data_IF_246234208463
#
_entry.id   IF_246234208463
#
_cell.length_a   1.000
_cell.length_b   1.000
_cell.length_c   1.000
_cell.angle_alpha   90.00
_cell.angle_beta   90.00
_cell.angle_gamma   90.00
#
_symmetry.space_group_name_H-M   'P 1'
#
loop_
_entity.id
_entity.type
_entity.pdbx_description
1 polymer ?
#
# COMPACT_ATOMS: atom_id res chain seq x y z
N UNK A 1 16.05 30.10 20.96
CA UNK A 1 16.51 30.29 19.43
C UNK A 1 16.97 28.94 18.86
N UNK A 2 15.81 29.23 17.82
CA UNK A 2 15.41 27.46 16.86
C UNK A 2 17.04 28.05 15.91
N UNK A 3 17.47 26.99 15.84
CA UNK A 3 18.64 26.87 14.88
C UNK A 3 17.64 27.26 13.56
N UNK A 4 18.22 27.99 12.29
CA UNK A 4 17.29 27.69 10.94
C UNK A 4 17.77 26.57 10.33
N UNK A 5 16.68 25.80 9.63
CA UNK A 5 16.38 24.93 9.00
C UNK A 5 16.99 25.20 7.79
N UNK A 6 18.07 24.90 7.35
CA UNK A 6 19.03 24.84 6.03
C UNK A 6 18.37 24.41 5.26
N UNK A 7 17.55 25.02 3.48
CA UNK A 7 16.95 24.23 2.80
C UNK A 7 17.44 22.97 2.04
N UNK A 8 17.42 21.97 2.35
CA UNK A 8 17.86 20.68 1.44
C UNK A 8 18.61 20.99 -0.03
N UNK A 9 20.08 20.87 -0.59
CA UNK A 9 19.85 20.96 -1.74
C UNK A 9 18.94 19.78 -2.59
N UNK A 10 18.99 20.25 -3.70
CA UNK A 10 17.91 19.58 -4.87
C UNK A 10 18.72 18.36 -4.75
N UNK A 11 18.38 17.15 -5.15
CA UNK A 11 19.09 15.90 -5.46
C UNK A 11 19.57 15.15 -3.98
N UNK A 12 19.53 15.45 -2.96
CA UNK A 12 19.87 14.26 -1.94
C UNK A 12 18.28 13.20 -1.70
N UNK A 13 18.79 12.35 -1.78
CA UNK A 13 17.65 11.26 -1.40
C UNK A 13 17.47 11.56 -0.14
N UNK A 14 15.62 11.50 -0.32
CA UNK A 14 14.83 11.46 0.94
C UNK A 14 15.04 10.09 1.80
N UNK A 15 15.86 10.20 2.77
CA UNK A 15 15.50 8.79 3.45
C UNK A 15 14.24 8.67 4.41
N UNK A 16 14.23 7.04 3.83
CA UNK A 16 13.00 6.54 4.70
C UNK A 16 12.57 6.84 5.65
N UNK A 17 12.07 6.80 6.53
CA UNK A 17 11.06 6.28 7.69
C UNK A 17 11.48 5.15 8.10
N UNK A 18 11.56 4.55 9.18
CA UNK A 18 11.30 2.88 9.86
C UNK A 18 10.33 2.41 9.32
N UNK A 19 9.22 3.06 9.69
CA UNK A 19 8.03 2.53 9.24
C UNK A 19 7.82 2.24 7.34
N UNK A 20 8.16 3.19 6.55
CA UNK A 20 8.23 3.08 5.35
C UNK A 20 9.61 1.59 5.00
N UNK A 21 10.14 2.15 5.89
CA UNK A 21 11.38 0.90 5.55
C UNK A 21 10.64 -0.36 5.84
N UNK A 22 9.80 -0.57 6.81
CA UNK A 22 9.29 -1.74 7.03
C UNK A 22 8.61 -2.81 5.66
N UNK A 23 7.29 -1.11 5.40
CA UNK A 23 6.88 -1.27 4.79
C UNK A 23 7.24 -1.67 3.01
N UNK A 24 8.61 -1.11 2.53
CA UNK A 24 8.42 -1.11 0.89
C UNK A 24 9.61 -1.85 0.84
N UNK A 25 10.47 -1.99 2.13
CA UNK A 25 11.81 -2.51 1.99
C UNK A 25 12.70 -1.16 2.14
N UNK A 26 13.91 -2.16 2.59
CA UNK A 26 15.08 -0.66 2.83
C UNK A 26 15.98 -0.71 1.32
N UNK A 27 16.03 -0.99 0.38
CA UNK A 27 16.02 -1.01 -1.33
C UNK A 27 14.85 0.36 -1.73
N UNK A 28 14.20 0.79 -1.58
CA UNK A 28 13.25 2.09 -1.61
C UNK A 28 13.67 2.98 -1.63
N UNK A 29 13.76 3.75 -3.07
CA UNK A 29 13.73 5.53 -3.28
C UNK A 29 13.00 6.35 -2.98
N UNK A 30 12.93 7.27 -2.23
CA UNK A 30 12.19 8.27 -2.36
C UNK A 30 11.83 9.17 -3.28
N UNK A 31 11.61 9.57 -4.56
CA UNK A 31 11.48 9.88 -5.06
C UNK A 31 10.86 11.52 -5.44
N UNK A 32 9.90 11.98 -4.62
CA UNK A 32 9.14 12.39 -3.90
C UNK A 32 8.52 12.73 -2.56
N UNK A 33 8.19 13.98 -2.01
CA UNK A 33 7.58 13.74 -0.57
C UNK A 33 7.63 15.36 -0.25
N UNK A 34 6.38 15.50 -0.25
CA UNK A 34 5.69 16.86 0.23
C UNK A 34 4.65 16.26 1.22
N UNK A 35 3.69 17.08 1.63
CA UNK A 35 2.29 17.37 2.73
C UNK A 35 1.50 16.76 1.80
N UNK A 36 0.81 16.60 0.97
CA UNK A 36 0.17 15.85 -0.09
C UNK A 36 -0.03 13.80 -0.67
N UNK A 37 1.39 14.13 -0.63
CA UNK A 37 2.09 12.68 -1.15
C UNK A 37 2.72 12.51 -1.60
N UNK A 38 3.60 11.13 -1.22
CA UNK A 38 5.04 10.84 -1.73
C UNK A 38 5.18 9.63 -2.84
N UNK A 39 5.90 9.98 -3.38
CA UNK A 39 6.56 8.54 -4.74
C UNK A 39 7.68 8.13 -4.33
N UNK A 40 7.36 6.52 -4.52
CA UNK A 40 8.53 5.90 -4.32
C UNK A 40 8.91 4.72 -5.10
N UNK A 41 10.02 4.26 -5.38
CA UNK A 41 10.74 3.44 -6.44
C UNK A 41 11.22 2.32 -5.49
N UNK A 42 10.74 1.17 -5.80
CA UNK A 42 11.39 -0.11 -5.71
C UNK A 42 12.15 -0.75 -7.07
N UNK A 43 13.16 -1.27 -6.62
CA UNK A 43 13.73 -1.70 -7.56
C UNK A 43 13.44 -3.48 -7.82
N UNK A 44 13.19 -3.87 -8.85
CA UNK A 44 13.50 -5.22 -8.58
C UNK A 44 14.48 -5.73 -9.86
N UNK A 45 15.16 -7.02 -9.87
CA UNK A 45 16.28 -7.53 -10.82
C UNK A 45 16.11 -7.23 -12.35
N UNK A 46 14.57 -7.39 -12.79
CA UNK A 46 13.88 -6.86 -13.91
C UNK A 46 13.31 -6.07 -14.31
N UNK A 47 12.82 -4.96 -13.22
CA UNK A 47 12.33 -3.77 -13.70
C UNK A 47 12.33 -2.77 -12.33
N UNK A 48 10.76 -2.27 -12.24
CA UNK A 48 11.09 -1.36 -11.31
C UNK A 48 9.00 -1.09 -11.11
N UNK A 49 9.11 -0.33 -10.09
CA UNK A 49 7.55 -0.42 -9.05
C UNK A 49 7.75 0.99 -8.77
N UNK A 50 6.99 1.55 -9.08
CA UNK A 50 6.36 2.68 -8.44
C UNK A 50 4.90 3.30 -8.13
N UNK A 51 5.32 3.75 -6.59
CA UNK A 51 4.40 3.73 -5.78
C UNK A 51 4.09 5.37 -5.68
N UNK A 52 2.51 5.71 -5.73
CA UNK A 52 2.41 6.70 -5.86
C UNK A 52 1.37 7.09 -4.19
N UNK A 53 1.98 7.59 -3.16
CA UNK A 53 0.75 7.11 -1.91
C UNK A 53 0.37 8.95 -1.36
N UNK A 54 -1.01 8.80 -1.16
CA UNK A 54 -1.20 9.65 -0.90
C UNK A 54 -2.42 9.40 0.37
N UNK A 55 -1.78 9.82 1.53
CA UNK A 55 -2.56 10.32 2.91
C UNK A 55 -3.78 10.91 2.68
N UNK A 56 -5.42 10.44 2.61
CA UNK A 56 -6.17 10.99 2.37
C UNK A 56 -7.21 11.58 3.76
N UNK A 57 -6.58 10.48 4.51
CA UNK A 57 -7.47 10.89 6.16
C UNK A 57 -6.60 10.04 7.08
N UNK A 58 -6.60 10.29 8.54
CA UNK A 58 -5.66 9.68 9.43
C UNK A 58 -6.25 8.11 9.49
N UNK A 59 -4.85 7.64 9.10
CA UNK A 59 -5.31 6.09 9.37
C UNK A 59 -6.07 5.73 7.86
N UNK A 60 -5.81 6.33 6.80
CA UNK A 60 -6.68 5.70 5.07
C UNK A 60 -5.63 6.21 4.26
N UNK A 61 -4.69 5.60 3.67
CA UNK A 61 -3.76 6.39 2.21
C UNK A 61 -4.19 5.44 1.29
N UNK A 62 -4.41 6.16 0.08
CA UNK A 62 -4.58 5.88 -1.40
C UNK A 62 -3.59 5.66 -1.92
N UNK A 63 -3.13 4.68 -2.70
CA UNK A 63 -1.92 3.99 -3.40
C UNK A 63 -1.90 3.92 -4.56
N UNK A 64 -1.45 4.41 -5.89
CA UNK A 64 -1.42 4.40 -7.06
C UNK A 64 -0.01 3.50 -7.08
N UNK A 65 -0.03 2.07 -7.94
CA UNK A 65 1.16 1.14 -8.45
C UNK A 65 1.38 0.72 -9.57
N UNK A 66 2.43 1.43 -10.39
CA UNK A 66 3.00 1.30 -11.63
C UNK A 66 3.99 0.55 -11.62
N UNK A 67 3.98 -0.89 -11.96
CA UNK A 67 4.82 -2.02 -11.87
C UNK A 67 5.01 -2.42 -13.20
N UNK A 68 6.37 -2.19 -13.80
CA UNK A 68 7.20 -2.90 -14.78
C UNK A 68 7.85 -3.76 -14.57
N UNK A 69 7.59 -4.81 -13.87
CA UNK A 69 8.81 -5.81 -13.69
C UNK A 69 7.61 -7.19 -13.24
N UNK A 70 8.23 -8.31 -13.09
CA UNK A 70 7.94 -9.60 -13.26
C UNK A 70 7.53 -9.60 -11.84
N UNK A 71 8.35 -9.61 -11.23
CA UNK A 71 7.89 -9.43 -9.57
C UNK A 71 8.75 -8.20 -8.76
N UNK A 72 7.83 -8.60 -7.44
CA UNK A 72 8.78 -7.44 -6.48
C UNK A 72 8.53 -8.34 -5.11
N UNK A 73 9.47 -8.11 -4.37
CA UNK A 73 9.51 -8.34 -3.07
C UNK A 73 9.49 -6.88 -2.45
N UNK A 74 7.95 -7.22 -1.68
CA UNK A 74 7.97 -6.14 0.02
C UNK A 74 8.35 -6.08 0.83
N UNK A 75 8.27 -5.14 1.53
CA UNK A 75 8.63 -5.25 3.07
C UNK A 75 7.84 -5.76 3.73
N UNK A 76 7.80 -6.30 4.85
CA UNK A 76 7.25 -7.13 6.08
C UNK A 76 6.01 -5.78 6.41
N UNK A 77 4.62 -5.95 6.28
CA UNK A 77 3.84 -5.14 7.42
C UNK A 77 4.15 -4.89 8.76
N UNK A 78 4.90 -4.06 9.02
CA UNK A 78 5.29 -3.70 10.72
C UNK A 78 4.09 -3.55 11.59
N UNK A 79 2.63 -3.68 10.92
CA UNK A 79 1.80 -3.33 11.36
C UNK A 79 0.75 -4.69 10.90
N UNK A 80 0.26 -5.37 11.77
CA UNK A 80 -1.20 -6.23 11.53
C UNK A 80 -2.17 -5.91 11.81
N UNK A 81 -2.74 -6.10 11.07
CA UNK A 81 -4.52 -5.51 11.02
C UNK A 81 -5.10 -4.30 10.43
N UNK A 82 -3.85 -3.90 9.68
CA UNK A 82 -4.37 -3.12 8.25
C UNK A 82 -5.67 -3.83 7.49
N UNK A 83 -6.06 -2.87 6.93
CA UNK A 83 -7.44 -3.83 5.65
C UNK A 83 -6.56 -3.02 4.72
N UNK A 84 -6.86 -3.79 3.60
CA UNK A 84 -5.68 -3.51 2.16
C UNK A 84 -6.78 -3.65 1.70
N UNK A 85 -7.42 -2.93 0.50
CA UNK A 85 -7.94 -2.80 -0.58
C UNK A 85 -7.82 -2.62 -1.77
N UNK A 86 -7.10 -3.82 -2.84
CA UNK A 86 -6.59 -3.93 -4.19
C UNK A 86 -7.95 -3.40 -5.07
N UNK A 87 -7.47 -3.13 -5.80
CA UNK A 87 -8.27 -2.82 -7.03
C UNK A 87 -7.47 -2.96 -8.44
N UNK A 88 -7.29 -4.03 -9.27
CA UNK A 88 -6.50 -4.63 -10.68
C UNK A 88 -7.13 -2.95 -11.35
N UNK A 89 -6.66 -2.71 -12.41
CA UNK A 89 -6.74 -2.05 -13.14
C UNK A 89 -6.24 -2.20 -15.04
N UNK A 90 -5.27 -2.75 -14.91
CA UNK A 90 -4.18 -3.57 -15.85
C UNK A 90 -3.19 -4.75 -15.54
N UNK A 91 -3.23 -5.35 -15.96
CA UNK A 91 -2.18 -6.44 -15.96
C UNK A 91 -2.63 -7.32 -15.16
N UNK A 92 -2.03 -8.18 -14.62
CA UNK A 92 -2.18 -9.27 -13.60
C UNK A 92 -1.33 -9.42 -12.43
N UNK A 93 -1.79 -9.33 -11.10
CA UNK A 93 -1.12 -10.03 -9.98
C UNK A 93 -1.40 -10.87 -9.46
N UNK A 94 -0.52 -11.63 -8.81
CA UNK A 94 -0.25 -13.05 -8.49
C UNK A 94 0.06 -12.92 -6.78
N UNK A 95 -0.37 -13.07 -5.85
CA UNK A 95 0.32 -12.72 -4.84
C UNK A 95 -0.67 -14.46 -3.45
N UNK A 96 0.57 -14.71 -2.60
CA UNK A 96 0.17 -15.68 -1.56
C UNK A 96 -0.29 -15.41 -0.21
N UNK A 97 -1.59 -15.92 0.38
CA UNK A 97 -2.15 -15.56 1.68
C UNK A 97 -2.41 -16.92 2.60
N UNK A 98 -1.24 -17.10 3.65
CA UNK A 98 -1.07 -18.70 3.41
C UNK A 98 -0.87 -19.81 2.87
N UNK A 99 -1.40 -20.65 2.59
CA UNK A 99 -0.73 -21.73 1.95
C UNK A 99 -1.93 -21.74 0.37
N UNK A 100 -2.58 -20.36 0.27
CA UNK A 100 -3.47 -20.28 -0.96
C UNK A 100 -2.64 -19.51 -1.79
N UNK A 101 -3.13 -19.57 -3.31
CA UNK A 101 -2.70 -18.37 -4.13
C UNK A 101 -3.94 -17.99 -4.74
N UNK A 102 -3.79 -16.42 -4.53
CA UNK A 102 -4.89 -15.58 -5.33
C UNK A 102 -4.22 -14.80 -6.55
N UNK A 103 -4.84 -14.37 -7.35
CA UNK A 103 -4.48 -13.37 -8.10
C UNK A 103 -6.15 -12.05 -8.54
N UNK A 104 -5.48 -11.32 -9.17
CA UNK A 104 -6.19 -10.31 -9.48
C UNK A 104 -6.13 -10.02 -11.36
N UNK A 105 -7.29 -9.91 -11.80
CA UNK A 105 -7.08 -9.31 -13.02
C UNK A 105 -8.03 -7.92 -13.14
N UNK A 106 -7.83 -7.54 -14.81
CA UNK A 106 -8.70 -6.44 -14.61
C UNK A 106 -10.20 -6.28 -14.53
N UNK A 107 -10.41 -5.12 -13.54
CA UNK A 107 -11.80 -5.04 -12.91
C UNK A 107 -11.85 -5.91 -11.40
N UNK A 108 -11.41 -6.82 -11.07
CA UNK A 108 -11.01 -7.35 -9.62
C UNK A 108 -10.64 -6.08 -8.81
N UNK A 109 -11.18 -6.79 -7.79
CA UNK A 109 -10.94 -5.94 -6.22
C UNK A 109 -10.57 -7.02 -4.97
N UNK A 110 -10.04 -6.95 -4.29
CA UNK A 110 -9.83 -8.06 -2.89
C UNK A 110 -9.62 -7.20 -1.99
N UNK A 111 -9.94 -7.44 -0.87
CA UNK A 111 -10.17 -7.10 0.47
C UNK A 111 -9.34 -7.94 1.78
N UNK A 112 -8.25 -7.77 2.23
CA UNK A 112 -7.47 -8.24 2.94
C UNK A 112 -6.88 -7.74 3.87
N UNK A 113 -7.04 -8.69 5.10
CA UNK A 113 -5.70 -8.34 5.94
C UNK A 113 -4.56 -8.38 6.02
N UNK A 114 -3.89 -7.66 5.90
CA UNK A 114 -2.10 -7.57 6.19
C UNK A 114 -1.85 -8.29 7.28
N UNK A 115 -0.96 -9.27 6.84
CA UNK A 115 -0.65 -10.00 8.22
C UNK A 115 1.53 -9.43 7.66
N UNK A 116 1.98 -9.88 9.08
CA UNK A 116 3.40 -9.54 9.17
C UNK A 116 4.49 -10.66 8.13
N UNK A 117 3.78 -11.65 6.92
CA UNK A 117 4.38 -12.48 5.95
C UNK A 117 4.98 -11.54 5.50
N UNK A 118 5.91 -12.05 5.33
CA UNK A 118 6.65 -11.48 3.75
C UNK A 118 6.33 -12.23 2.54
N UNK A 119 5.45 -11.13 1.11
CA UNK A 119 4.82 -10.99 0.44
C UNK A 119 5.82 -11.33 -0.81
N UNK A 120 5.69 -12.37 -1.50
CA UNK A 120 6.13 -11.95 -2.95
C UNK A 120 5.06 -11.76 -3.91
N UNK A 121 4.91 -10.36 -4.69
CA UNK A 121 3.83 -10.32 -5.61
C UNK A 121 4.43 -10.67 -6.92
N UNK A 122 3.98 -10.88 -7.54
CA UNK A 122 4.10 -11.48 -9.20
C UNK A 122 3.20 -10.86 -9.93
N UNK A 123 4.04 -10.72 -11.14
CA UNK A 123 3.08 -9.80 -12.22
C UNK A 123 3.59 -10.96 -14.08
N UNK A 124 2.83 -11.75 -14.05
CA UNK A 124 2.93 -12.18 -15.08
C UNK A 124 2.94 -12.06 -16.33
N UNK A 125 2.02 -10.61 -16.47
CA UNK A 125 2.02 -9.89 -17.49
C UNK A 125 3.65 -8.79 -17.62
N UNK A 126 4.10 -9.23 -16.91
CA UNK A 126 5.57 -7.86 -16.74
C UNK A 126 4.92 -6.73 -16.67
N UNK A 127 3.34 -5.75 -16.18
CA UNK A 127 3.42 -5.37 -15.99
C UNK A 127 2.17 -5.02 -14.50
N UNK A 128 2.02 -3.87 -14.31
CA UNK A 128 0.42 -3.76 -13.24
C UNK A 128 0.16 -2.37 -13.10
N UNK A 129 -1.26 -1.88 -13.41
CA UNK A 129 -1.90 -0.64 -12.64
C UNK A 129 -2.67 -1.01 -12.13
N UNK A 130 -2.71 -0.56 -10.54
CA UNK A 130 -3.76 -0.98 -9.77
C UNK A 130 -4.11 -0.13 -8.65
N UNK A 131 -4.61 0.09 -7.45
CA UNK A 131 -4.98 1.31 -6.50
C UNK A 131 -5.10 0.50 -5.50
N UNK A 132 -4.55 0.91 -4.80
CA UNK A 132 -4.64 0.09 -3.17
C UNK A 132 -4.95 1.05 -2.08
N UNK A 133 -6.05 0.93 -1.74
CA UNK A 133 -6.42 1.69 -0.10
C UNK A 133 -5.65 0.66 1.10
N UNK A 134 -5.08 1.78 2.06
CA UNK A 134 -4.99 1.00 3.33
C UNK A 134 -5.49 1.36 4.13
N UNK A 135 -6.04 0.84 5.05
CA UNK A 135 -6.72 1.07 6.39
C UNK A 135 -6.32 0.95 7.41
N UNK A 136 -5.82 1.52 8.29
CA UNK A 136 -5.52 1.48 9.68
C UNK A 136 -6.81 1.48 10.31
N UNK A 137 -7.18 0.65 11.48
CA UNK A 137 -8.36 0.87 12.09
C UNK A 137 -7.89 1.49 13.55
N UNK A 138 -7.21 1.51 13.72
CA UNK A 138 -6.41 1.86 15.01
C UNK A 138 -6.51 3.62 14.91
N UNK A 139 -6.15 3.81 13.73
CA UNK A 139 -6.14 5.46 13.62
C UNK A 139 -7.33 6.02 12.97
N UNK A 140 -7.88 5.30 12.00
CA UNK A 140 -8.98 5.96 11.26
C UNK A 140 -10.33 6.08 12.13
N UNK A 141 -10.73 7.28 11.90
CA UNK A 141 -12.49 7.34 12.82
C UNK A 141 -13.58 6.38 12.68
N UNK A 142 -14.25 5.67 13.72
CA UNK A 142 -15.13 5.15 13.54
C UNK A 142 -16.04 4.72 12.58
N UNK A 143 -16.40 6.22 12.14
CA UNK A 143 -17.05 6.52 11.08
C UNK A 143 -16.90 7.33 10.01
N UNK A 144 -16.90 7.10 8.99
CA UNK A 144 -16.56 7.85 7.46
C UNK A 144 -17.62 8.89 7.44
N UNK A 145 -19.22 8.01 7.59
CA UNK A 145 -19.64 8.87 7.30
C UNK A 145 -20.28 10.76 7.48
N UNK A 146 -19.00 11.62 8.36
CA UNK A 146 -19.18 13.10 7.94
C UNK A 146 -18.71 13.32 7.03
N UNK A 147 -17.83 12.66 6.17
CA UNK A 147 -17.14 13.05 4.64
C UNK A 147 -17.72 12.49 3.63
N UNK A 148 -18.85 11.49 3.83
CA UNK A 148 -19.62 10.83 2.79
C UNK A 148 -21.01 11.29 3.30
N UNK A 149 -21.73 11.89 2.38
CA UNK A 149 -22.93 12.43 2.18
C UNK A 149 -23.96 10.57 1.85
N UNK A 150 -24.94 10.43 2.84
CA UNK A 150 -25.88 9.46 2.65
C UNK A 150 -24.74 7.55 2.36
N UNK A 151 -23.68 7.69 3.05
CA UNK A 151 -23.02 6.10 3.18
C UNK A 151 -22.49 6.48 4.34
N UNK A 152 -22.92 5.28 5.10
CA UNK A 152 -22.71 4.89 6.00
C UNK A 152 -21.26 3.92 6.10
N UNK A 153 -19.80 4.21 6.32
CA UNK A 153 -18.63 3.29 6.46
C UNK A 153 -18.08 3.38 7.74
N UNK A 154 -18.28 1.65 8.33
CA UNK A 154 -17.35 1.60 9.27
C UNK A 154 -15.88 1.08 9.14
N UNK A 155 -14.91 1.61 9.22
CA UNK A 155 -13.64 0.58 9.18
C UNK A 155 -13.56 -0.53 9.70
N UNK A 156 -13.56 -0.87 10.79
CA UNK A 156 -13.69 -1.58 11.74
C UNK A 156 -14.56 -3.27 11.38
N UNK A 157 -15.78 -2.76 10.51
CA UNK A 157 -16.79 -3.86 9.76
C UNK A 157 -16.31 -4.37 8.96
N UNK A 158 -15.49 -3.40 8.10
CA UNK A 158 -15.06 -4.08 6.47
C UNK A 158 -13.92 -5.29 7.17
N UNK A 159 -13.20 -5.60 8.01
CA UNK A 159 -12.38 -6.53 8.50
C UNK A 159 -13.86 -7.95 8.99
N UNK A 160 -14.33 -7.59 9.73
CA UNK A 160 -15.57 -8.41 9.69
C UNK A 160 -15.86 -8.99 8.91
N UNK A 161 -16.42 -8.01 8.09
CA UNK A 161 -17.24 -8.47 6.83
C UNK A 161 -16.91 -9.43 5.83
N UNK A 162 -15.60 -9.38 5.76
CA UNK A 162 -14.65 -9.39 4.57
C UNK A 162 -13.10 -9.93 4.73
N UNK A 163 -12.77 -10.47 6.16
CA UNK A 163 -11.85 -11.22 6.14
C UNK A 163 -11.75 -12.08 7.24
N UNK A 164 -12.84 -12.09 7.84
CA UNK A 164 -12.85 -13.12 9.10
C UNK A 164 -13.85 -13.92 8.56
N UNK A 165 -14.14 -14.48 7.46
CA UNK A 165 -14.35 -16.14 6.92
C UNK A 165 -13.10 -17.12 6.27
N UNK A 166 -11.79 -16.93 7.16
CA UNK A 166 -10.91 -18.02 6.85
C UNK A 166 -11.26 -19.14 7.59
N UNK A 167 -12.64 -19.76 8.13
CA UNK A 167 -11.95 -21.06 8.66
C UNK A 167 -14.24 -22.22 8.49
N UNK A 168 -13.09 -22.93 7.41
CA UNK A 168 -14.65 -23.90 7.41
C UNK A 168 -13.73 -24.92 5.96
#
# INVERSE_FOLDING_TARGET
MSAPVCPRRAGEPVPLSAREEQLYGAQTAVLHRDAEHAVYRLRSSDGEVIKTCYPVFPGITITYNDVHASYCQMGRAAETGLIEINHCREGRIEYQLGEDYFYLAPGDLSVTLKDASPGEDRFPTGHYHGITVDIDPARTPDCLSCFLEDVTVRPGLLAEKFCCNGGG
#
